data_IF_576433786239
#
_entry.id   IF_576433786239
#
_cell.length_a   1.000
_cell.length_b   1.000
_cell.length_c   1.000
_cell.angle_alpha   90.00
_cell.angle_beta   90.00
_cell.angle_gamma   90.00
#
_symmetry.space_group_name_H-M   'P 1'
#
loop_
_entity.id
_entity.type
_entity.pdbx_description
1 polymer ?
#
# COMPACT_ATOMS: atom_id res chain seq x y z
N UNK A 1 1.69 -12.64 17.68
CA UNK A 1 0.25 -12.56 18.12
C UNK A 1 -0.21 -11.69 19.38
N UNK A 2 0.76 -12.03 20.38
CA UNK A 2 0.70 -11.18 21.90
C UNK A 2 1.20 -9.65 21.66
N UNK A 3 2.33 -9.24 20.45
CA UNK A 3 2.44 -8.37 20.01
C UNK A 3 2.06 -7.24 19.13
N UNK A 4 0.77 -8.16 18.35
CA UNK A 4 0.29 -7.73 17.34
C UNK A 4 -1.44 -6.82 18.11
N UNK A 5 -1.74 -7.50 19.27
CA UNK A 5 -2.81 -7.39 20.07
C UNK A 5 -2.33 -6.47 20.96
N UNK A 6 -0.79 -5.73 21.69
CA UNK A 6 -0.48 -4.72 22.37
C UNK A 6 -0.07 -3.57 21.18
N UNK A 7 0.18 -3.86 20.25
CA UNK A 7 -0.44 -2.53 19.74
C UNK A 7 -1.12 -1.93 18.08
N UNK A 8 -2.20 -2.94 18.60
CA UNK A 8 -3.86 -2.60 18.25
C UNK A 8 -4.07 -2.14 19.32
N UNK A 9 -4.07 -2.03 20.55
CA UNK A 9 -4.35 -1.57 21.78
C UNK A 9 -3.61 -0.14 22.36
N UNK A 10 -2.12 -0.18 21.84
CA UNK A 10 -1.99 1.71 21.85
C UNK A 10 -2.78 2.32 20.70
N UNK A 11 -2.79 1.74 19.62
CA UNK A 11 -3.70 2.70 18.33
C UNK A 11 -4.92 2.93 19.06
N UNK A 12 -5.42 2.03 19.12
CA UNK A 12 -6.68 2.36 19.64
C UNK A 12 -7.18 3.10 20.86
N UNK A 13 -6.07 3.01 21.97
CA UNK A 13 -6.01 3.88 23.22
C UNK A 13 -5.42 5.29 22.94
N UNK A 14 -4.65 5.59 21.40
CA UNK A 14 -4.43 6.77 20.87
C UNK A 14 -5.93 7.45 20.51
N UNK A 15 -6.29 6.31 19.27
CA UNK A 15 -7.76 6.88 19.40
C UNK A 15 -8.69 7.40 19.90
N UNK A 16 -8.63 7.11 21.03
CA UNK A 16 -9.54 7.19 22.11
C UNK A 16 -9.23 8.60 22.50
N UNK A 17 -8.08 8.82 22.63
CA UNK A 17 -7.34 9.94 23.08
C UNK A 17 -7.53 11.40 22.30
N UNK A 18 -7.88 11.25 21.15
CA UNK A 18 -8.31 12.14 19.83
C UNK A 18 -9.51 13.19 20.22
N UNK A 19 -10.62 12.08 21.15
CA UNK A 19 -11.53 12.57 21.41
C UNK A 19 -11.92 14.02 22.55
N UNK A 20 -10.66 13.93 23.26
CA UNK A 20 -10.88 14.62 24.33
C UNK A 20 -9.81 15.91 23.86
N UNK A 21 -8.71 15.62 22.57
CA UNK A 21 -7.74 16.75 22.35
C UNK A 21 -8.39 18.02 22.10
N UNK A 22 -7.58 19.08 23.00
CA UNK A 22 -7.84 20.55 22.63
C UNK A 22 -7.81 21.37 21.49
N UNK A 23 -6.72 20.98 20.92
CA UNK A 23 -5.87 21.42 19.34
C UNK A 23 -6.14 19.98 18.53
N UNK A 24 -7.27 19.65 17.79
CA UNK A 24 -7.77 18.67 17.14
C UNK A 24 -6.24 18.79 16.09
N UNK A 25 -6.04 19.86 15.65
CA UNK A 25 -5.45 19.63 13.95
C UNK A 25 -3.32 20.60 14.11
N UNK A 26 -3.30 20.21 15.60
CA UNK A 26 -1.86 20.18 15.61
C UNK A 26 -1.48 19.73 16.63
N UNK A 27 -0.04 18.67 16.23
CA UNK A 27 0.13 17.73 17.47
C UNK A 27 1.45 18.82 18.16
N UNK A 28 1.43 18.53 19.09
CA UNK A 28 3.00 18.71 20.25
C UNK A 28 3.70 17.83 19.56
N UNK A 29 5.45 18.57 19.66
CA UNK A 29 6.25 17.22 19.61
C UNK A 29 5.99 15.64 20.43
N UNK A 30 5.69 16.31 21.66
CA UNK A 30 5.46 14.61 22.66
C UNK A 30 4.70 14.00 21.21
N UNK A 31 3.49 14.72 21.01
CA UNK A 31 2.29 14.09 20.32
C UNK A 31 2.42 13.70 18.79
N UNK A 32 3.78 13.56 18.09
CA UNK A 32 3.93 13.51 16.86
C UNK A 32 5.16 12.59 16.98
N UNK A 33 6.02 12.00 17.96
CA UNK A 33 7.02 11.99 18.66
C UNK A 33 6.03 10.05 18.76
N UNK A 34 4.75 10.15 19.99
CA UNK A 34 4.36 8.93 19.99
C UNK A 34 3.33 8.81 18.40
N UNK A 35 2.94 9.12 17.99
CA UNK A 35 2.12 9.32 16.82
C UNK A 35 2.99 8.29 15.54
N UNK A 36 4.56 8.89 15.50
CA UNK A 36 5.46 8.27 14.67
C UNK A 36 5.81 7.08 15.34
N UNK A 37 5.38 6.50 16.23
CA UNK A 37 6.07 5.15 16.98
C UNK A 37 5.25 3.93 17.25
N UNK A 38 3.83 4.74 16.58
CA UNK A 38 2.22 3.71 16.77
C UNK A 38 2.48 3.12 15.37
N UNK A 39 2.18 1.87 15.52
CA UNK A 39 1.72 1.08 13.88
C UNK A 39 3.14 0.78 12.94
N UNK A 40 4.05 1.33 13.27
CA UNK A 40 5.59 1.05 12.73
C UNK A 40 6.58 -0.26 13.27
N UNK A 41 6.18 -1.21 12.70
CA UNK A 41 6.64 -2.40 13.07
C UNK A 41 7.87 -2.76 12.09
N UNK A 42 8.36 -2.21 11.10
CA UNK A 42 9.40 -2.76 10.61
C UNK A 42 10.22 -1.06 10.46
N UNK A 43 9.61 -0.40 11.25
CA UNK A 43 11.05 1.04 11.48
C UNK A 43 10.91 1.92 9.74
N UNK A 44 10.26 1.32 8.83
CA UNK A 44 10.01 2.68 7.56
C UNK A 44 9.17 3.04 7.52
N UNK A 45 8.23 3.55 8.10
CA UNK A 45 6.83 4.39 8.53
C UNK A 45 5.96 4.00 7.90
N UNK A 46 5.81 2.37 7.53
CA UNK A 46 4.49 1.91 6.88
C UNK A 46 3.91 1.40 8.12
N UNK A 47 2.62 1.65 8.27
CA UNK A 47 1.42 1.87 9.38
C UNK A 47 0.48 0.40 8.53
N UNK A 48 0.38 0.47 7.64
CA UNK A 48 -0.62 -0.54 6.54
C UNK A 48 -0.77 -0.53 5.26
N UNK A 49 -1.81 -1.36 4.91
CA UNK A 49 -1.60 -1.13 3.37
C UNK A 49 -3.01 -0.55 2.96
N UNK A 50 -3.70 0.04 2.03
CA UNK A 50 -4.85 0.20 1.24
C UNK A 50 -4.84 -0.64 -0.03
N UNK A 51 -6.40 -1.24 -0.11
CA UNK A 51 -6.48 -1.97 -1.85
C UNK A 51 -7.79 -1.46 -2.13
N UNK A 52 -8.14 -0.88 -3.16
CA UNK A 52 -9.60 -0.48 -3.56
C UNK A 52 -9.58 -1.02 -5.29
N UNK A 53 -10.42 -2.39 -5.23
CA UNK A 53 -10.58 -3.37 -6.28
C UNK A 53 -10.94 -2.66 -7.65
N UNK A 54 -12.25 -1.45 -7.62
CA UNK A 54 -12.78 -1.11 -8.55
C UNK A 54 -12.00 -0.10 -9.07
N UNK A 55 -10.95 0.19 -8.70
CA UNK A 55 -10.07 1.25 -9.65
C UNK A 55 -8.14 0.89 -9.49
N UNK A 56 -8.22 -0.48 -9.71
CA UNK A 56 -7.26 -1.58 -9.48
C UNK A 56 -5.51 -0.90 -8.63
N UNK A 57 -6.21 -0.76 -6.80
CA UNK A 57 -5.05 0.53 -6.26
C UNK A 57 -4.63 -0.81 -5.34
N UNK A 58 -3.64 -0.63 -5.00
CA UNK A 58 -2.77 -1.48 -3.84
C UNK A 58 -1.53 -0.84 -3.43
N UNK A 59 -1.56 0.10 -2.36
CA UNK A 59 -0.65 0.58 -1.70
C UNK A 59 -0.27 1.20 -0.57
N UNK A 60 1.19 0.86 -0.06
CA UNK A 60 1.06 1.28 1.07
C UNK A 60 0.76 2.61 1.51
N UNK A 61 0.68 2.64 3.48
CA UNK A 61 0.54 3.31 4.38
C UNK A 61 1.31 4.11 4.73
N UNK A 62 1.61 5.30 4.77
CA UNK A 62 2.47 5.73 5.50
C UNK A 62 2.40 6.75 6.64
N UNK A 63 3.10 7.05 7.37
CA UNK A 63 3.07 8.33 8.49
C UNK A 63 3.16 9.90 7.79
N UNK A 64 2.10 10.27 7.96
CA UNK A 64 2.07 11.68 8.03
C UNK A 64 2.05 11.98 6.73
N UNK A 65 2.10 13.23 5.76
CA UNK A 65 1.61 13.52 4.28
C UNK A 65 2.35 14.09 3.74
N UNK A 66 4.48 13.75 3.90
CA UNK A 66 5.12 14.79 3.31
C UNK A 66 5.48 14.45 1.92
N UNK A 67 5.81 15.40 1.11
CA UNK A 67 5.77 15.21 -0.19
C UNK A 67 7.08 13.64 -0.57
N UNK A 68 8.18 13.18 0.41
CA UNK A 68 8.42 12.14 0.13
C UNK A 68 7.76 11.10 0.34
N UNK A 69 6.85 10.80 0.97
CA UNK A 69 5.81 10.18 0.66
C UNK A 69 4.86 9.92 -0.24
N UNK A 70 3.92 11.33 -0.14
CA UNK A 70 2.90 11.89 -1.60
C UNK A 70 3.57 10.79 -2.59
N UNK A 71 5.00 11.28 -3.38
CA UNK A 71 5.54 10.77 -4.32
C UNK A 71 5.65 9.36 -4.63
N UNK A 72 5.46 8.69 -3.37
CA UNK A 72 5.67 6.99 -3.57
C UNK A 72 4.13 6.33 -3.16
N UNK A 73 3.46 6.86 -1.99
CA UNK A 73 2.77 6.30 -1.66
C UNK A 73 1.30 6.91 -1.02
N UNK A 74 0.66 6.24 -0.23
CA UNK A 74 -0.60 6.91 0.20
C UNK A 74 -0.05 7.61 1.99
N UNK A 75 -0.36 8.94 2.31
CA UNK A 75 -0.24 9.41 3.69
C UNK A 75 -1.12 9.25 4.60
N UNK A 76 -0.80 9.09 5.40
CA UNK A 76 -2.01 9.38 6.77
C UNK A 76 -2.16 10.74 7.17
N UNK A 77 -3.21 11.42 7.34
CA UNK A 77 -2.91 12.39 8.21
C UNK A 77 -2.83 12.67 9.91
N UNK A 78 -1.75 13.15 9.85
CA UNK A 78 -1.61 12.96 11.33
C UNK A 78 -2.14 13.77 12.31
N UNK A 79 -2.95 14.30 12.03
CA UNK A 79 -4.15 14.77 13.35
C UNK A 79 -5.52 14.06 13.49
N UNK A 80 -5.44 13.03 12.65
CA UNK A 80 -6.88 11.90 12.62
C UNK A 80 -6.56 10.75 13.05
N UNK A 81 -7.61 9.59 13.32
CA UNK A 81 -7.49 8.77 13.93
C UNK A 81 -6.77 7.42 12.89
N UNK A 82 -5.69 6.76 13.72
CA UNK A 82 -5.36 5.65 13.00
C UNK A 82 -5.59 4.67 12.62
N UNK A 83 -5.36 3.95 11.59
CA UNK A 83 -6.42 2.94 10.75
C UNK A 83 -6.74 1.81 11.39
N UNK A 84 -6.97 1.74 12.47
CA UNK A 84 -7.38 0.83 13.12
C UNK A 84 -9.23 0.53 13.59
N UNK A 85 -9.46 1.56 12.55
CA UNK A 85 -11.16 1.38 13.09
C UNK A 85 -11.81 1.69 14.39
N UNK A 86 -12.87 1.51 14.99
CA UNK A 86 -13.20 1.65 15.95
C UNK A 86 -14.72 3.18 16.37
N UNK A 87 -15.42 2.31 17.07
CA UNK A 87 -16.59 3.43 17.21
C UNK A 87 -16.05 5.01 17.99
N UNK A 88 -16.42 5.75 16.97
CA UNK A 88 -16.33 7.22 16.82
C UNK A 88 -14.51 7.52 16.66
N UNK A 89 -14.25 6.91 15.27
CA UNK A 89 -13.15 7.29 14.61
C UNK A 89 -13.56 8.04 13.35
N UNK A 90 -12.62 8.44 12.93
CA UNK A 90 -12.39 8.76 11.40
C UNK A 90 -10.61 9.41 10.62
N UNK A 91 -10.27 8.12 9.94
CA UNK A 91 -8.90 7.97 9.49
C UNK A 91 -9.22 8.92 8.14
N UNK A 92 -8.18 9.37 7.76
CA UNK A 92 -8.14 10.15 6.55
C UNK A 92 -6.47 9.55 5.95
N UNK A 93 -6.80 9.48 4.51
CA UNK A 93 -5.66 8.81 3.53
C UNK A 93 -5.69 9.81 2.54
N UNK A 94 -4.16 10.37 2.26
CA UNK A 94 -4.28 10.85 1.19
C UNK A 94 -3.78 10.39 0.24
N UNK A 95 -3.33 11.00 -0.86
CA UNK A 95 -2.50 10.50 -2.23
C UNK A 95 -2.79 11.52 -3.51
N UNK A 96 -1.88 11.45 -4.18
CA UNK A 96 -1.59 11.75 -5.02
C UNK A 96 -2.37 11.71 -6.30
N UNK A 97 -2.48 12.85 -7.24
CA UNK A 97 -3.13 12.83 -8.56
C UNK A 97 -2.19 12.90 -9.42
N UNK A 98 -2.09 12.76 -10.71
CA UNK A 98 -1.24 12.83 -12.05
C UNK A 98 0.00 13.29 -11.54
N UNK A 99 0.49 11.87 -10.99
CA UNK A 99 2.07 12.14 -11.03
C UNK A 99 2.67 11.23 -12.37
N UNK A 100 3.56 11.50 -12.94
CA UNK A 100 4.21 10.87 -14.37
C UNK A 100 4.41 9.40 -13.96
N UNK A 101 4.95 9.09 -12.27
CA UNK A 101 6.14 8.30 -12.11
C UNK A 101 5.00 7.13 -11.14
N UNK A 102 3.75 7.30 -10.93
CA UNK A 102 2.84 6.50 -10.42
C UNK A 102 1.42 7.12 -10.30
N UNK A 103 0.37 5.74 -10.31
CA UNK A 103 -1.20 6.50 -10.74
C UNK A 103 -1.76 6.77 -9.32
N UNK A 104 -1.09 6.36 -8.07
CA UNK A 104 -1.60 6.38 -6.62
C UNK A 104 -3.06 6.55 -6.85
N UNK A 105 -3.67 7.46 -6.57
CA UNK A 105 -5.29 8.02 -6.00
C UNK A 105 -5.68 8.50 -7.71
N UNK A 106 -5.00 8.41 -8.81
CA UNK A 106 -5.13 9.30 -10.07
C UNK A 106 -6.88 8.84 -10.73
N UNK A 107 -6.88 7.25 -10.39
CA UNK A 107 -8.19 7.06 -10.85
C UNK A 107 -9.82 7.56 -9.40
N UNK A 108 -9.41 7.86 -8.13
CA UNK A 108 -10.27 8.08 -7.24
C UNK A 108 -11.43 8.65 -7.83
N UNK A 109 -11.83 9.50 -8.59
CA UNK A 109 -13.10 9.65 -9.39
C UNK A 109 -13.95 9.12 -10.03
N UNK A 110 -13.47 8.04 -10.36
CA UNK A 110 -13.83 7.17 -11.12
C UNK A 110 -14.74 6.18 -9.58
N UNK A 111 -14.43 6.50 -8.67
CA UNK A 111 -15.09 5.71 -6.99
C UNK A 111 -16.98 5.75 -7.15
N UNK A 112 -17.86 4.91 -7.29
CA UNK A 112 -19.25 5.49 -6.86
C UNK A 112 -19.75 5.28 -5.28
N UNK A 113 -20.44 5.75 -4.79
CA UNK A 113 -21.38 5.06 -3.91
C UNK A 113 -21.99 3.72 -3.50
N UNK A 114 -21.35 3.15 -2.45
CA UNK A 114 -21.55 1.37 -2.85
C UNK A 114 -20.33 0.90 -3.09
N UNK A 115 -19.08 1.63 -3.47
CA UNK A 115 -17.79 0.77 -4.25
C UNK A 115 -17.29 0.46 -2.47
N UNK A 116 -16.42 -0.48 -2.56
CA UNK A 116 -15.90 -0.70 -1.14
C UNK A 116 -14.57 -0.73 -1.38
N UNK A 117 -13.51 -0.23 -0.61
CA UNK A 117 -12.23 -0.08 -0.18
C UNK A 117 -11.43 -0.77 1.30
N UNK A 118 -10.39 -1.66 1.48
CA UNK A 118 -10.28 -2.27 2.66
C UNK A 118 -8.50 -1.93 2.85
N UNK A 119 -8.24 -1.71 4.12
CA UNK A 119 -7.16 -1.40 4.97
C UNK A 119 -6.74 -2.45 5.59
N UNK A 120 -5.84 -2.87 5.35
CA UNK A 120 -4.71 -3.91 6.28
C UNK A 120 -4.11 -3.34 6.75
N UNK A 121 -4.09 -3.85 8.16
CA UNK A 121 -2.92 -2.96 9.20
C UNK A 121 -2.97 -4.51 10.50
N UNK A 122 -1.40 -4.94 10.58
CA UNK A 122 -1.34 -5.52 11.87
C UNK A 122 -2.27 -7.04 10.89
N UNK A 123 -2.79 -7.80 11.71
CA UNK A 123 -3.38 -8.92 11.27
C UNK A 123 -4.90 -8.77 11.00
N UNK A 124 -5.32 -7.19 11.25
CA UNK A 124 -6.92 -6.78 10.81
C UNK A 124 -6.94 -6.09 9.55
N UNK A 125 -8.09 -6.53 8.97
CA UNK A 125 -8.55 -6.57 7.64
C UNK A 125 -9.88 -5.62 7.94
N UNK A 126 -10.17 -4.71 7.57
CA UNK A 126 -10.98 -3.41 7.69
C UNK A 126 -11.51 -2.56 6.53
N UNK A 127 -12.77 -3.28 6.05
CA UNK A 127 -13.89 -3.12 4.78
C UNK A 127 -14.48 -1.51 4.76
N UNK A 128 -14.58 -0.32 4.24
CA UNK A 128 -15.63 0.87 4.23
C UNK A 128 -16.14 0.32 2.82
N UNK A 129 -17.61 0.67 3.41
CA UNK A 129 -18.23 0.73 1.92
C UNK A 129 -18.35 2.75 2.04
N UNK A 130 -18.11 3.18 0.42
CA UNK A 130 -18.20 4.57 -0.07
C UNK A 130 -19.87 4.66 0.30
N UNK A 131 -20.01 6.13 1.20
CA UNK A 131 -21.37 6.39 1.61
C UNK A 131 -21.45 7.89 1.14
N UNK A 132 -20.16 8.95 0.54
CA UNK A 132 -20.28 10.05 0.35
C UNK A 132 -18.76 10.96 -0.19
N UNK A 133 -19.23 11.02 -1.15
CA UNK A 133 -18.07 11.77 -2.25
C UNK A 133 -18.29 13.36 -2.14
N UNK A 134 -17.58 13.74 -1.97
CA UNK A 134 -17.96 15.63 -2.10
C UNK A 134 -16.06 16.21 -2.15
N UNK A 135 -16.76 17.38 -3.04
CA UNK A 135 -15.30 18.29 -3.68
C UNK A 135 -15.94 19.18 -2.41
N UNK A 136 -14.26 19.65 -1.73
CA UNK A 136 -13.81 20.71 -1.15
C UNK A 136 -13.04 21.74 -1.63
N UNK A 137 -12.71 22.80 -0.89
CA UNK A 137 -11.81 23.58 -0.50
C UNK A 137 -10.39 23.12 -0.19
N UNK A 138 -9.79 23.19 -0.70
CA UNK A 138 -8.28 22.55 0.33
C UNK A 138 -8.21 22.78 1.63
N UNK A 139 -8.71 23.96 2.29
CA UNK A 139 -8.62 24.29 3.90
C UNK A 139 -10.21 23.53 4.25
N UNK A 140 -10.88 23.38 3.73
CA UNK A 140 -11.81 22.63 4.99
C UNK A 140 -11.68 21.39 4.91
N UNK A 141 -11.87 21.74 6.15
CA UNK A 141 -11.49 19.97 6.78
C UNK A 141 -12.80 19.74 8.12
N UNK A 142 -13.99 20.25 7.37
CA UNK A 142 -15.29 19.91 8.22
C UNK A 142 -15.65 18.78 7.94
N UNK A 143 -15.56 18.23 6.76
CA UNK A 143 -16.08 16.47 6.30
C UNK A 143 -14.96 15.68 6.80
N UNK A 144 -13.95 16.11 7.58
CA UNK A 144 -12.77 15.14 7.69
C UNK A 144 -12.89 14.62 9.44
N UNK A 145 -14.00 15.57 10.05
CA UNK A 145 -14.14 15.01 11.66
C UNK A 145 -14.49 14.31 12.44
N UNK A 146 -14.12 13.58 13.52
CA UNK A 146 -14.35 12.56 13.91
C UNK A 146 -16.50 13.27 14.50
N UNK A 147 -17.37 12.06 13.53
CA UNK A 147 -18.58 11.61 13.92
C UNK A 147 -19.05 10.90 15.05
N UNK A 148 -19.01 11.09 15.93
CA UNK A 148 -20.12 10.57 17.30
C UNK A 148 -20.10 8.78 17.38
N UNK A 149 -19.96 7.76 17.22
CA UNK A 149 -20.78 6.54 17.01
C UNK A 149 -20.06 5.76 16.01
N UNK A 150 -19.67 6.52 15.12
CA UNK A 150 -19.25 5.97 13.26
C UNK A 150 -18.31 5.70 13.54
N UNK A 151 -17.73 4.69 12.66
CA UNK A 151 -16.21 4.30 12.42
C UNK A 151 -16.27 4.54 10.34
N UNK A 152 -15.59 5.78 10.06
CA UNK A 152 -15.13 6.49 8.76
C UNK A 152 -13.69 6.18 8.49
N UNK A 153 -13.42 6.18 7.25
CA UNK A 153 -12.66 6.60 6.50
C UNK A 153 -12.80 7.09 5.20
N UNK A 154 -12.01 8.14 5.24
CA UNK A 154 -11.79 9.30 4.05
C UNK A 154 -10.32 9.62 3.18
N UNK A 155 -10.54 8.89 2.14
CA UNK A 155 -9.69 9.28 1.11
C UNK A 155 -9.82 10.37 0.49
N UNK A 156 -8.41 11.12 -0.10
CA UNK A 156 -8.19 12.44 -0.20
C UNK A 156 -7.05 12.93 -1.17
N UNK A 157 -7.87 13.16 -2.18
CA UNK A 157 -6.87 13.46 -3.50
C UNK A 157 -7.17 15.25 -4.01
N UNK A 158 -6.26 15.61 -4.67
CA UNK A 158 -6.59 16.98 -5.52
C UNK A 158 -7.18 16.70 -6.86
N UNK A 159 -8.28 17.60 -7.20
CA UNK A 159 -8.81 18.16 -7.68
C UNK A 159 -9.41 18.84 -8.88
N UNK A 160 -9.76 19.54 -9.72
CA UNK A 160 -10.21 18.82 -11.15
C UNK A 160 -8.24 18.25 -11.53
N UNK A 161 -8.38 17.28 -12.77
CA UNK A 161 -6.86 16.42 -12.89
C UNK A 161 -6.12 17.72 -13.51
N UNK A 162 -4.93 18.29 -13.00
CA UNK A 162 -3.76 18.91 -13.46
C UNK A 162 -4.26 20.48 -12.80
N UNK A 163 -5.57 20.59 -12.04
CA UNK A 163 -6.01 22.01 -11.62
C UNK A 163 -5.17 22.04 -10.20
N UNK A 164 -5.95 21.02 -9.52
CA UNK A 164 -5.53 21.16 -8.52
C UNK A 164 -6.54 22.17 -7.55
N UNK A 165 -7.28 22.46 -7.54
CA UNK A 165 -7.69 23.90 -6.67
C UNK A 165 -8.51 23.25 -5.96
N UNK A 166 -9.20 22.22 -5.72
CA UNK A 166 -10.08 21.65 -4.65
C UNK A 166 -9.51 19.77 -4.40
N UNK A 167 -10.31 19.70 -3.47
CA UNK A 167 -10.28 18.48 -2.75
C UNK A 167 -11.11 17.83 -3.15
N UNK A 168 -10.92 16.28 -3.68
CA UNK A 168 -11.87 15.07 -3.90
C UNK A 168 -11.75 14.09 -2.58
N UNK A 169 -13.11 14.36 -1.68
CA UNK A 169 -12.89 13.52 -0.48
C UNK A 169 -14.17 12.24 -1.27
N UNK A 170 -13.60 10.77 -0.97
CA UNK A 170 -14.20 10.01 -1.05
C UNK A 170 -14.38 9.01 0.44
N UNK A 171 -15.27 9.32 1.42
CA UNK A 171 -15.81 8.74 2.53
C UNK A 171 -16.29 7.34 2.29
N UNK A 172 -15.85 6.46 3.07
CA UNK A 172 -16.83 4.77 3.55
C UNK A 172 -16.52 5.18 5.34
N UNK A 173 -17.98 4.21 5.51
CA UNK A 173 -18.10 3.42 6.46
C UNK A 173 -17.73 2.46 6.78
N UNK A 174 -17.68 1.70 8.24
CA UNK A 174 -17.08 0.47 8.25
C UNK A 174 -18.15 -0.57 8.31
N UNK A 175 -18.05 -1.41 7.07
CA UNK A 175 -18.62 -2.74 7.08
C UNK A 175 -18.22 -3.81 7.34
N UNK A 176 -18.81 -5.12 7.25
CA UNK A 176 -18.32 -6.44 7.84
C UNK A 176 -17.71 -7.04 6.29
N UNK A 177 -16.41 -7.26 6.95
CA UNK A 177 -15.50 -7.92 5.82
C UNK A 177 -16.09 -9.26 5.41
N UNK A 178 -16.30 -9.35 4.13
CA UNK A 178 -16.71 -10.48 3.45
C UNK A 178 -16.00 -11.87 3.14
N UNK A 179 -16.28 -13.05 3.48
CA UNK A 179 -15.15 -14.13 3.26
C UNK A 179 -14.62 -13.96 2.62
N UNK A 180 -14.62 -13.51 0.86
CA UNK A 180 -14.20 -13.34 -0.36
C UNK A 180 -12.99 -12.56 0.22
N UNK A 181 -13.09 -11.27 0.82
CA UNK A 181 -12.05 -10.21 1.29
C UNK A 181 -10.99 -11.16 1.87
N UNK A 182 -11.69 -11.81 3.04
CA UNK A 182 -10.42 -12.58 3.97
C UNK A 182 -9.92 -13.82 3.58
N UNK A 183 -10.61 -14.35 2.00
CA UNK A 183 -9.32 -15.36 1.62
C UNK A 183 -8.78 -14.65 0.45
N UNK A 184 -8.63 -13.57 0.26
CA UNK A 184 -7.60 -13.06 -0.50
C UNK A 184 -6.19 -12.56 0.67
N UNK A 185 -6.62 -12.34 1.83
CA UNK A 185 -5.45 -12.62 2.46
C UNK A 185 -5.22 -13.42 3.13
N UNK A 186 -5.66 -14.93 2.91
CA UNK A 186 -4.59 -16.31 3.19
C UNK A 186 -3.83 -16.52 2.16
N UNK A 187 -4.30 -16.14 0.78
CA UNK A 187 -3.45 -16.23 -0.30
C UNK A 187 -2.44 -14.92 -0.41
N UNK A 188 -2.32 -13.94 -0.25
CA UNK A 188 -1.54 -12.97 -0.34
C UNK A 188 -0.04 -13.46 1.08
N UNK A 189 -0.53 -13.68 1.91
CA UNK A 189 -0.12 -14.21 2.75
C UNK A 189 0.82 -15.39 2.67
N UNK A 190 0.03 -16.44 2.25
CA UNK A 190 0.38 -17.51 1.83
C UNK A 190 1.73 -17.91 0.56
N UNK A 191 1.68 -16.74 -0.58
CA UNK A 191 2.41 -16.29 -1.62
C UNK A 191 3.73 -15.58 -0.96
N UNK A 192 4.00 -15.65 -0.18
CA UNK A 192 5.30 -15.07 0.37
C UNK A 192 6.68 -15.87 -0.44
N UNK A 193 6.78 -15.87 -1.47
CA UNK A 193 8.19 -16.67 -1.94
C UNK A 193 9.45 -16.33 -1.82
N UNK A 194 10.10 -16.72 -0.93
CA UNK A 194 11.16 -16.16 -0.65
C UNK A 194 12.09 -16.45 -1.54
N UNK A 195 12.72 -15.17 -2.11
CA UNK A 195 13.76 -15.19 -3.78
C UNK A 195 14.67 -16.26 -3.48
N UNK A 196 15.31 -16.39 -2.09
CA UNK A 196 15.68 -17.20 -1.72
C UNK A 196 16.18 -19.19 -2.07
N UNK A 197 14.76 -19.13 -1.87
CA UNK A 197 14.19 -20.65 -2.43
C UNK A 197 14.11 -21.19 -4.14
N UNK A 198 13.86 -19.64 -4.50
CA UNK A 198 13.40 -19.75 -6.19
C UNK A 198 14.36 -19.59 -7.03
N UNK A 199 15.50 -19.05 -6.73
CA UNK A 199 16.66 -18.43 -7.03
C UNK A 199 17.43 -19.61 -7.73
N UNK A 200 17.84 -20.73 -6.46
CA UNK A 200 18.11 -21.88 -7.00
C UNK A 200 17.99 -23.15 -7.73
N UNK A 201 16.18 -23.16 -7.48
CA UNK A 201 15.09 -23.79 -8.37
C UNK A 201 15.26 -23.68 -10.14
N UNK A 202 15.24 -22.33 -10.54
CA UNK A 202 15.52 -21.84 -11.85
C UNK A 202 16.85 -21.54 -12.45
N UNK A 203 18.13 -21.27 -11.43
CA UNK A 203 19.25 -21.26 -11.71
C UNK A 203 20.16 -22.39 -12.29
N UNK A 204 19.32 -23.02 -11.16
CA UNK A 204 20.18 -24.68 -11.55
C UNK A 204 19.89 -25.47 -13.01
N UNK A 205 18.92 -25.88 -13.39
CA UNK A 205 18.41 -26.37 -14.76
C UNK A 205 19.46 -25.52 -15.92
N UNK A 206 19.23 -24.28 -15.52
CA UNK A 206 19.79 -23.24 -16.82
C UNK A 206 21.18 -23.40 -16.24
N UNK A 207 21.81 -23.39 -15.67
CA UNK A 207 23.10 -23.66 -15.74
C UNK A 207 23.46 -25.55 -16.25
N UNK A 208 22.55 -26.11 -15.86
CA UNK A 208 22.81 -27.61 -16.19
C UNK A 208 22.20 -27.12 -17.70
N UNK A 209 21.91 -26.63 -18.07
CA UNK A 209 21.02 -26.85 -19.49
C UNK A 209 22.70 -26.58 -20.68
N UNK A 210 23.07 -25.04 -19.60
CA UNK A 210 24.44 -24.45 -20.70
C UNK A 210 25.57 -24.91 -20.56
N UNK A 211 25.73 -25.97 -19.57
CA UNK A 211 26.95 -26.76 -19.17
C UNK A 211 26.97 -27.80 -20.41
N UNK A 212 25.90 -28.77 -20.78
CA UNK A 212 25.53 -29.53 -21.70
C UNK A 212 25.62 -28.78 -23.12
N UNK A 213 25.83 -27.66 -23.40
CA UNK A 213 25.44 -27.03 -25.03
C UNK A 213 26.91 -27.01 -24.96
N UNK A 214 27.68 -26.15 -24.08
CA UNK A 214 29.32 -26.26 -24.04
C UNK A 214 29.77 -27.60 -23.94
N UNK A 215 29.63 -28.85 -23.17
CA UNK A 215 29.86 -29.76 -23.91
C UNK A 215 29.60 -30.19 -25.02
N UNK A 216 28.37 -30.44 -25.57
CA UNK A 216 28.39 -30.81 -27.38
C UNK A 216 28.83 -30.20 -28.13
N UNK A 217 29.27 -28.38 -28.31
CA UNK A 217 29.60 -27.79 -28.55
C UNK A 217 30.87 -27.56 -28.81
N UNK A 218 31.33 -28.44 -27.58
CA UNK A 218 33.47 -28.72 -27.63
C UNK A 218 33.80 -29.84 -28.17
N UNK A 219 32.65 -30.64 -28.89
CA UNK A 219 33.38 -31.93 -29.36
C UNK A 219 33.01 -32.40 -30.94
N UNK A 220 33.17 -30.84 -31.57
CA UNK A 220 33.07 -30.23 -33.05
C UNK A 220 34.61 -29.82 -33.27
N UNK A 221 35.41 -29.87 -33.28
CA UNK A 221 36.95 -29.57 -33.59
C UNK A 221 38.01 -30.70 -33.69
N UNK A 222 37.56 -31.42 -34.48
CA UNK A 222 39.14 -32.20 -34.78
C UNK A 222 38.72 -33.27 -35.77
N UNK A 223 39.01 -32.64 -36.74
CA UNK A 223 39.14 -33.03 -38.33
C UNK A 223 40.42 -32.65 -38.66
N UNK A 224 41.62 -33.52 -39.47
CA UNK A 224 42.83 -32.78 -39.46
C UNK A 224 42.12 -32.85 -41.43
N UNK A 225 42.18 -32.00 -41.97
CA UNK A 225 42.49 -31.95 -43.71
C UNK A 225 43.85 -32.22 -44.14
N UNK A 226 43.66 -33.67 -44.50
CA UNK A 226 44.81 -34.60 -45.12
C UNK A 226 45.15 -33.87 -46.43
N UNK A 227 45.90 -32.82 -46.47
CA UNK A 227 46.61 -32.48 -47.73
C UNK A 227 47.08 -33.59 -48.86
N UNK A 228 46.47 -33.75 -50.28
CA UNK A 228 46.95 -34.35 -50.93
C UNK A 228 47.74 -33.60 -52.37
N UNK A 229 49.20 -34.04 -52.68
CA UNK A 229 49.51 -33.18 -53.24
C UNK A 229 49.51 -32.88 -54.53
N UNK A 230 49.82 -32.36 -55.61
CA UNK A 230 49.77 -32.32 -57.09
C UNK A 230 50.97 -32.90 -57.30
N UNK A 231 51.30 -33.44 -58.77
CA UNK A 231 52.58 -33.68 -59.20
C UNK A 231 52.19 -32.93 -60.13
N UNK A 232 53.03 -32.46 -60.88
CA UNK A 232 53.69 -31.88 -62.25
C UNK A 232 53.09 -32.24 -63.60
N UNK A 233 52.73 -31.33 -64.61
CA UNK A 233 52.92 -31.08 -65.96
C UNK A 233 52.54 -29.83 -66.45
#
# INVERSE_FOLDING_TARGET
RDTYDELLAAAEAYNRSLLTRENAFFLSEAQQTQYDSLLDISGTGIMGYIEIPSINVSLPVYHGTSDSVLQIAVGHLDWTSLPVGGESTHCVLSGHRGLPSAKLFTNLDQIVEGDTFVIRVLDEVLTYEVDRILIVEPDDVTALLIEPGRDLCTLVTCTPYGVNSHRLLVRGHRVETTQAEEMIRLVSDGIQVEPLLVAPIVALPMLLALLLILLLSGNKKGRPDDGDGDPIE
#
